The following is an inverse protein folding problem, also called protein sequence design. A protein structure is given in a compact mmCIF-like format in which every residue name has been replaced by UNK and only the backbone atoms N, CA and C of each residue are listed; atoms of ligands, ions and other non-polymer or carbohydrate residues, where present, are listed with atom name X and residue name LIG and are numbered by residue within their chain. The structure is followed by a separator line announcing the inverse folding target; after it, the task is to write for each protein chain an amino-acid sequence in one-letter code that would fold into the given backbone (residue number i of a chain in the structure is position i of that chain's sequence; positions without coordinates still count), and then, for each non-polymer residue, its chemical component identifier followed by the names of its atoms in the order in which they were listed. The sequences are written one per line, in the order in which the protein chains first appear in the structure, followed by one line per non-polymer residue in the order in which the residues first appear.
data_IF_475592773996
#
_entry.id   IF_475592773996
#
_cell.length_a   1.000
_cell.length_b   1.000
_cell.length_c   1.000
_cell.angle_alpha   90.00
_cell.angle_beta   90.00
_cell.angle_gamma   90.00
#
_symmetry.space_group_name_H-M   'P 1'
#
loop_
_entity.id
_entity.type
_entity.pdbx_description
1 polymer ?
#
# COMPACT_ATOMS: atom_id res chain seq x y z
N UNK A 1 -7.78 -5.88 -9.52
CA UNK A 1 -7.83 -4.48 -9.09
C UNK A 1 -7.28 -4.25 -7.85
N UNK A 2 -6.26 -3.30 -8.06
CA UNK A 2 -5.42 -2.80 -6.46
C UNK A 2 -6.54 -2.37 -5.65
N UNK A 3 -7.13 -3.07 -4.09
CA UNK A 3 -7.64 -2.12 -3.38
C UNK A 3 -6.76 -1.10 -2.94
N UNK A 4 -6.94 0.09 -3.34
CA UNK A 4 -6.30 0.96 -3.18
C UNK A 4 -6.61 1.37 -1.11
N UNK A 5 -5.72 1.05 0.04
CA UNK A 5 -6.03 1.03 1.29
C UNK A 5 -6.13 2.36 1.23
N UNK A 6 -7.04 3.46 1.08
CA UNK A 6 -7.04 4.95 0.86
C UNK A 6 -6.65 5.03 2.46
N UNK A 7 -5.56 5.58 3.01
CA UNK A 7 -5.20 6.11 4.40
C UNK A 7 -6.23 7.15 4.90
N UNK A 8 -7.44 6.66 5.57
CA UNK A 8 -8.56 7.89 5.94
C UNK A 8 -8.25 9.22 6.03
N UNK A 9 -8.53 9.82 4.32
CA UNK A 9 -8.26 11.75 4.72
C UNK A 9 -9.54 11.73 5.12
N UNK A 10 -9.46 12.06 6.53
CA UNK A 10 -10.47 12.72 7.13
C UNK A 10 -10.46 14.22 7.01
N UNK A 11 -10.73 14.76 5.99
CA UNK A 11 -11.05 16.60 6.10
C UNK A 11 -11.92 16.82 6.83
N UNK A 12 -11.18 17.69 7.75
CA UNK A 12 -12.01 18.50 9.11
C UNK A 12 -13.10 18.89 8.54
N UNK A 13 -14.03 19.31 7.53
CA UNK A 13 -14.75 20.06 7.69
C UNK A 13 -16.25 19.44 6.95
N UNK A 14 -16.39 18.09 7.14
CA UNK A 14 -17.96 17.26 7.00
C UNK A 14 -18.38 16.15 8.00
N UNK A 15 -19.08 16.32 8.61
CA UNK A 15 -19.53 15.57 9.49
C UNK A 15 -19.31 14.82 10.86
N UNK A 16 -18.16 15.42 11.47
CA UNK A 16 -17.26 15.46 12.60
C UNK A 16 -17.69 14.84 13.30
N UNK A 17 -19.08 15.19 14.01
CA UNK A 17 -19.55 14.43 15.33
C UNK A 17 -20.12 13.17 14.74
N UNK A 18 -20.44 12.65 13.95
CA UNK A 18 -20.83 11.61 13.81
C UNK A 18 -19.82 10.44 13.21
N UNK A 19 -19.00 11.06 12.72
CA UNK A 19 -17.73 10.14 12.20
C UNK A 19 -16.90 9.45 13.62
N UNK A 20 -16.71 10.84 14.47
CA UNK A 20 -15.91 10.71 15.56
C UNK A 20 -16.64 9.61 16.84
N UNK A 21 -18.13 9.69 16.70
CA UNK A 21 -18.81 8.79 17.99
C UNK A 21 -18.75 7.73 17.32
N UNK A 22 -19.16 7.37 15.70
CA UNK A 22 -18.78 5.65 15.68
C UNK A 22 -17.27 5.33 15.42
N UNK A 23 -16.17 6.15 15.32
CA UNK A 23 -15.16 5.69 15.50
C UNK A 23 -14.17 5.22 17.35
N UNK A 24 -15.56 6.12 18.18
CA UNK A 24 -15.19 5.96 19.53
C UNK A 24 -15.83 4.65 19.55
N UNK A 25 -17.19 4.17 19.13
CA UNK A 25 -17.97 3.34 19.29
C UNK A 25 -17.17 1.91 18.88
N UNK A 26 -16.44 1.70 18.07
CA UNK A 26 -15.97 1.35 17.36
C UNK A 26 -14.61 0.44 18.25
N UNK A 27 -14.01 1.95 18.79
CA UNK A 27 -12.79 1.31 19.83
C UNK A 27 -13.81 0.56 21.11
N UNK A 28 -14.59 1.22 21.70
CA UNK A 28 -15.57 0.32 22.57
C UNK A 28 -15.52 -0.83 22.37
N UNK A 29 -16.16 -0.98 21.23
CA UNK A 29 -16.56 -2.11 20.77
C UNK A 29 -15.41 -3.21 21.37
N UNK A 30 -14.41 -3.17 19.78
CA UNK A 30 -13.12 -4.11 19.68
C UNK A 30 -13.02 -4.13 21.55
N UNK A 31 -12.30 -3.61 22.46
CA UNK A 31 -12.14 -3.65 23.29
C UNK A 31 -13.45 -4.52 24.15
N UNK A 32 -14.75 -4.53 24.32
CA UNK A 32 -15.95 -5.17 24.59
C UNK A 32 -15.65 -6.75 23.85
N UNK A 33 -15.32 -7.03 22.51
CA UNK A 33 -15.05 -8.29 22.02
C UNK A 33 -13.81 -8.86 22.20
N UNK A 34 -12.79 -8.20 22.17
CA UNK A 34 -11.43 -8.75 23.13
C UNK A 34 -11.73 -9.59 24.36
N UNK A 35 -12.22 -8.71 25.68
CA UNK A 35 -12.98 -9.00 26.73
C UNK A 35 -13.71 -10.24 26.68
N UNK A 36 -14.90 -10.02 25.98
CA UNK A 36 -15.75 -10.95 25.56
C UNK A 36 -15.55 -12.47 24.93
N UNK A 37 -14.22 -12.39 23.95
CA UNK A 37 -13.97 -13.37 23.28
C UNK A 37 -12.93 -14.21 24.37
N UNK A 38 -12.07 -13.66 25.39
CA UNK A 38 -11.36 -14.76 26.23
C UNK A 38 -12.68 -15.17 27.14
N UNK A 39 -13.12 -14.09 27.73
CA UNK A 39 -14.39 -14.53 28.47
C UNK A 39 -15.02 -16.10 28.26
N UNK A 40 -15.37 -15.70 26.69
CA UNK A 40 -16.21 -17.04 26.17
C UNK A 40 -15.85 -18.40 25.73
N UNK A 41 -14.01 -17.66 25.92
CA UNK A 41 -13.21 -18.92 24.71
C UNK A 41 -13.30 -18.86 23.46
N UNK A 42 -14.10 -17.96 22.75
CA UNK A 42 -14.23 -17.62 21.50
C UNK A 42 -13.19 -17.23 20.64
N UNK A 43 -12.32 -17.80 19.69
CA UNK A 43 -11.27 -17.57 18.58
C UNK A 43 -11.88 -16.67 17.60
N UNK A 44 -13.10 -16.38 17.27
CA UNK A 44 -13.73 -16.07 16.14
C UNK A 44 -14.08 -14.68 16.67
N UNK A 45 -14.63 -14.61 17.81
CA UNK A 45 -15.13 -13.31 18.36
C UNK A 45 -13.45 -12.41 18.64
N UNK A 46 -12.46 -13.00 18.81
CA UNK A 46 -11.34 -12.53 19.07
C UNK A 46 -10.36 -12.09 17.86
N UNK A 47 -10.52 -12.95 16.55
CA UNK A 47 -9.55 -12.39 15.39
C UNK A 47 -10.68 -11.67 14.78
N UNK A 48 -12.60 -11.41 14.73
CA UNK A 48 -12.79 -10.10 14.22
C UNK A 48 -12.31 -8.75 15.29
N UNK A 49 -12.19 -9.15 16.73
CA UNK A 49 -11.55 -7.93 17.72
C UNK A 49 -10.03 -7.49 17.24
N UNK A 50 -9.19 -8.40 17.07
CA UNK A 50 -7.65 -7.99 16.42
C UNK A 50 -7.78 -7.14 15.36
N UNK A 51 -8.96 -7.40 13.97
CA UNK A 51 -8.73 -7.08 12.60
C UNK A 51 -9.26 -5.32 12.99
N UNK A 52 -10.27 -5.79 14.22
CA UNK A 52 -10.97 -4.05 14.40
C UNK A 52 -9.95 -2.89 15.30
N UNK A 53 -8.80 -3.94 16.13
CA UNK A 53 -7.98 -3.08 16.88
C UNK A 53 -6.50 -2.92 16.12
N UNK A 54 -6.81 -3.74 15.34
CA UNK A 54 -4.95 -3.07 14.18
C UNK A 54 -5.63 -2.37 13.43
N UNK A 55 -7.18 -1.61 12.73
CA UNK A 55 -7.25 -0.85 11.62
C UNK A 55 -7.45 0.51 12.51
N UNK A 56 -7.72 0.30 13.95
CA UNK A 56 -7.62 1.57 14.77
C UNK A 56 -6.12 1.90 15.12
N UNK A 57 -5.33 0.83 15.29
CA UNK A 57 -4.07 1.46 15.68
C UNK A 57 -3.19 2.07 14.43
N UNK A 58 -3.51 1.40 13.46
CA UNK A 58 -3.34 1.88 11.95
C UNK A 58 -3.34 3.09 11.49
N UNK A 59 -4.84 3.90 12.00
CA UNK A 59 -4.90 5.54 11.80
C UNK A 59 -4.66 5.89 12.62
N UNK A 60 -4.09 5.75 13.85
CA UNK A 60 -3.33 5.93 14.88
C UNK A 60 -1.90 6.44 14.31
N UNK A 61 -1.43 5.45 14.18
CA UNK A 61 0.26 5.55 13.32
C UNK A 61 0.09 6.44 12.38
N UNK A 62 -1.08 6.02 11.39
CA UNK A 62 -0.84 7.08 9.77
C UNK A 62 -1.43 8.70 10.13
N UNK A 63 -1.76 8.71 11.31
CA UNK A 63 -2.49 10.40 11.59
C UNK A 63 -0.59 10.79 12.34
N UNK A 64 -0.02 10.31 12.87
CA UNK A 64 0.92 10.77 13.19
C UNK A 64 2.34 10.05 12.36
N UNK A 65 2.57 9.57 11.00
CA UNK A 65 3.48 9.52 10.23
C UNK A 65 2.53 10.99 9.41
N UNK A 66 1.63 10.94 8.92
CA UNK A 66 1.11 12.24 7.82
C UNK A 66 1.51 13.59 8.66
N UNK A 67 1.54 13.36 10.21
CA UNK A 67 2.02 14.63 10.92
C UNK A 67 3.32 15.04 10.94
N UNK A 68 4.30 13.78 10.51
CA UNK A 68 5.60 13.97 10.13
C UNK A 68 6.33 13.96 8.72
N UNK A 69 5.16 13.39 7.63
CA UNK A 69 5.44 13.31 6.90
C UNK A 69 5.45 15.19 5.94
N UNK A 70 4.49 15.87 6.47
CA UNK A 70 4.32 17.49 6.19
C UNK A 70 5.47 18.07 6.55
N UNK A 71 6.52 17.80 7.25
CA UNK A 71 7.53 18.64 7.44
C UNK A 71 8.45 18.72 6.20
N UNK A 72 8.72 19.89 6.46
CA UNK A 72 9.84 20.35 5.22
C UNK A 72 11.38 19.53 5.12
N UNK A 73 11.49 19.42 4.16
CA UNK A 73 12.81 18.61 3.58
C UNK A 73 13.97 19.15 5.01
N UNK A 74 15.51 19.00 5.26
CA UNK A 74 16.31 19.91 5.66
C UNK A 74 17.75 18.75 5.15
N UNK A 75 18.54 19.06 5.71
CA UNK A 75 20.40 18.82 5.53
C UNK A 75 20.29 17.26 5.70
N UNK A 76 19.48 16.40 6.39
CA UNK A 76 19.51 15.00 6.34
C UNK A 76 17.95 14.19 5.55
N UNK A 77 17.47 14.93 5.69
CA UNK A 77 16.26 14.10 4.55
C UNK A 77 16.26 14.98 3.61
N UNK A 78 16.83 15.57 2.54
CA UNK A 78 16.51 15.90 1.69
C UNK A 78 15.39 16.31 0.37
N UNK A 79 15.00 14.95 0.42
CA UNK A 79 13.55 14.53 -0.41
C UNK A 79 12.36 15.03 0.56
N UNK A 80 12.52 15.46 1.89
CA UNK A 80 11.77 15.64 3.28
C UNK A 80 11.07 13.98 3.46
N UNK A 81 10.20 14.25 4.87
CA UNK A 81 9.53 12.82 5.30
C UNK A 81 8.37 12.44 4.83
N UNK A 82 8.13 12.40 3.50
CA UNK A 82 7.11 11.68 2.77
C UNK A 82 6.99 10.69 2.93
N UNK A 83 8.02 9.55 2.91
CA UNK A 83 7.86 8.15 2.52
C UNK A 83 7.80 7.37 4.01
N UNK A 84 7.54 8.49 4.88
CA UNK A 84 7.13 7.77 6.70
C UNK A 84 5.85 7.09 6.68
N UNK A 85 4.93 7.90 5.74
CA UNK A 85 3.58 6.96 5.19
C UNK A 85 3.32 5.89 5.10
N UNK A 86 4.59 5.75 3.93
CA UNK A 86 4.79 4.06 3.38
C UNK A 86 5.72 3.48 4.37
N UNK A 87 5.88 3.36 5.01
CA UNK A 87 6.85 2.73 6.07
C UNK A 87 5.31 2.36 7.24
N UNK A 88 4.13 3.56 7.47
CA UNK A 88 3.77 3.04 8.22
C UNK A 88 2.40 2.11 7.76
N UNK A 89 2.57 2.18 6.64
CA UNK A 89 1.53 1.28 6.07
C UNK A 89 2.10 -0.23 5.78
N UNK A 90 3.38 -0.23 5.57
CA UNK A 90 4.09 -1.52 5.67
C UNK A 90 4.07 -2.08 6.87
N UNK A 91 4.29 -1.33 8.22
CA UNK A 91 4.15 -1.98 9.89
C UNK A 91 2.70 -2.74 9.44
N UNK A 92 1.75 -1.76 9.42
CA UNK A 92 0.26 -2.00 9.25
C UNK A 92 -0.06 -3.66 8.15
N UNK A 93 0.42 -3.67 7.63
CA UNK A 93 0.35 -5.19 6.43
C UNK A 93 0.73 -6.09 7.14
N UNK A 94 1.99 -6.00 7.60
CA UNK A 94 3.15 -6.95 8.49
C UNK A 94 2.55 -7.46 9.86
N UNK A 95 2.02 -5.96 10.40
CA UNK A 95 1.65 -6.96 11.90
C UNK A 95 0.14 -7.44 11.33
N UNK A 96 -0.74 -7.08 10.48
CA UNK A 96 -1.97 -7.84 9.76
C UNK A 96 -1.78 -9.55 9.72
N UNK A 97 -0.26 -9.59 8.92
CA UNK A 97 0.11 -10.81 8.34
C UNK A 97 0.70 -11.73 9.67
N UNK A 98 1.31 -10.97 10.44
CA UNK A 98 1.91 -11.56 11.78
C UNK A 98 0.30 -12.28 12.19
N UNK A 99 -0.42 -11.54 12.81
CA UNK A 99 -1.57 -11.65 13.39
C UNK A 99 -2.75 -13.03 12.22
N UNK A 100 -2.66 -12.77 10.93
CA UNK A 100 -3.36 -14.13 10.25
C UNK A 100 -2.60 -14.96 10.77
N UNK A 101 -1.64 -15.36 10.49
CA UNK A 101 -1.08 -16.25 10.75
C UNK A 101 -1.11 -17.36 12.16
N UNK A 102 -0.51 -16.54 12.88
CA UNK A 102 -1.16 -16.64 14.52
C UNK A 102 -2.51 -17.22 14.88
N UNK A 103 -3.88 -16.53 14.37
CA UNK A 103 -4.94 -17.57 14.37
C UNK A 103 -5.06 -18.17 13.22
N UNK A 104 -4.06 -18.55 12.60
CA UNK A 104 -4.44 -19.94 11.73
C UNK A 104 -3.92 -20.40 12.61
N UNK A 105 -2.58 -20.85 13.12
CA UNK A 105 -2.01 -21.35 13.87
C UNK A 105 -2.87 -21.90 15.28
N UNK A 106 -3.51 -20.87 15.79
CA UNK A 106 -4.54 -20.79 16.82
C UNK A 106 -5.56 -22.02 16.77
N UNK A 107 -6.48 -21.16 15.28
CA UNK A 107 -7.62 -21.76 15.09
C UNK A 107 -7.13 -23.58 14.51
N UNK A 108 -6.17 -23.81 14.28
CA UNK A 108 -5.67 -25.61 13.66
C UNK A 108 -5.27 -26.16 15.08
N UNK A 109 -5.16 -25.60 16.21
CA UNK A 109 -5.01 -26.04 17.18
C UNK A 109 -6.48 -26.82 17.90
N UNK A 110 -6.85 -25.68 17.91
CA UNK A 110 -8.28 -25.50 18.33
C UNK A 110 -9.43 -26.61 17.80
N UNK A 111 -9.36 -26.55 16.31
CA UNK A 111 -9.49 -27.85 15.72
C UNK A 111 -9.72 -29.39 16.05
N UNK A 112 -8.54 -29.48 16.86
CA UNK A 112 -8.18 -30.76 17.14
C UNK A 112 -8.66 -30.84 18.63
N UNK A 113 -9.01 -30.42 19.64
CA UNK A 113 -9.43 -30.05 20.82
C UNK A 113 -10.43 -28.75 20.98
N UNK A 114 -11.71 -28.87 20.88
CA UNK A 114 -12.25 -27.68 20.70
C UNK A 114 -12.89 -27.40 21.65
N UNK A 115 -12.38 -25.96 22.52
CA UNK A 115 -12.46 -25.40 23.97
C UNK A 115 -14.29 -25.41 23.76
N UNK A 116 -14.67 -25.36 25.13
CA UNK A 116 -15.92 -24.83 25.23
C UNK A 116 -16.47 -23.20 25.41
N UNK A 117 -17.21 -22.48 24.08
CA UNK A 117 -17.93 -21.44 23.80
C UNK A 117 -18.70 -21.18 24.38
N UNK A 118 -18.88 -20.17 25.47
CA UNK A 118 -20.22 -19.32 25.47
C UNK A 118 -21.00 -18.85 24.31
N UNK A 119 -21.73 -19.42 23.80
CA UNK A 119 -22.40 -18.93 22.54
C UNK A 119 -23.33 -17.92 22.90
N UNK A 120 -23.86 -17.70 24.09
CA UNK A 120 -24.68 -16.96 24.07
C UNK A 120 -24.11 -15.08 23.64
N UNK A 121 -22.80 -15.41 24.61
CA UNK A 121 -21.29 -14.16 24.69
C UNK A 121 -20.94 -13.56 23.44
N UNK A 122 -20.93 -14.48 22.71
CA UNK A 122 -20.89 -14.39 21.07
C UNK A 122 -21.85 -14.05 20.20
N UNK A 123 -23.12 -14.80 20.07
CA UNK A 123 -23.80 -13.87 19.79
C UNK A 123 -24.43 -12.84 20.04
N UNK A 124 -24.22 -12.25 21.07
CA UNK A 124 -24.54 -11.02 21.70
C UNK A 124 -23.53 -10.22 21.21
N UNK A 125 -22.34 -10.25 21.37
CA UNK A 125 -21.20 -9.41 21.20
C UNK A 125 -21.33 -9.33 19.44
N UNK A 126 -21.43 -10.40 18.79
CA UNK A 126 -21.59 -10.04 17.54
C UNK A 126 -22.38 -9.53 16.71
N UNK A 127 -23.70 -9.58 17.15
CA UNK A 127 -24.98 -8.68 16.90
C UNK A 127 -24.85 -7.61 17.45
N UNK A 128 -23.98 -7.25 18.42
CA UNK A 128 -23.75 -5.56 18.32
C UNK A 128 -22.09 -5.26 17.70
N UNK A 129 -21.80 -6.49 17.04
CA UNK A 129 -20.81 -5.95 16.38
C UNK A 129 -21.17 -5.50 14.82
N UNK A 130 -22.43 -6.27 14.37
CA UNK A 130 -23.27 -6.01 13.34
C UNK A 130 -24.09 -4.87 13.30
N UNK A 131 -24.67 -4.57 14.12
CA UNK A 131 -25.53 -3.46 14.54
C UNK A 131 -24.57 -2.02 14.28
N UNK A 132 -23.33 -2.07 15.15
CA UNK A 132 -22.43 -0.92 14.79
C UNK A 132 -21.61 -0.65 13.40
N UNK A 133 -21.07 -1.37 13.09
CA UNK A 133 -20.89 -1.49 11.46
C UNK A 133 -21.42 -0.93 10.00
N UNK A 134 -23.06 -2.19 10.23
CA UNK A 134 -24.09 -1.70 9.17
C UNK A 134 -24.77 0.00 9.87
N UNK A 135 -24.51 0.37 11.01
CA UNK A 135 -25.10 1.75 10.97
C UNK A 135 -23.84 2.82 10.65
N UNK A 136 -22.64 2.15 10.52
CA UNK A 136 -21.25 2.63 9.59
C UNK A 136 -21.47 3.14 8.67
N UNK A 137 -21.85 1.62 8.14
CA UNK A 137 -21.82 1.61 6.42
C UNK A 137 -23.10 2.67 5.71
N UNK A 138 -24.62 2.39 6.77
CA UNK A 138 -25.45 2.80 6.25
C UNK A 138 -24.91 4.68 6.29
N UNK A 139 -24.28 5.13 7.32
CA UNK A 139 -24.18 6.49 7.52
C UNK A 139 -23.07 6.66 5.99
N UNK A 140 -22.36 6.05 6.18
CA UNK A 140 -21.24 6.52 4.90
C UNK A 140 -21.68 5.98 3.61
N UNK A 141 -22.98 5.55 3.80
CA UNK A 141 -23.50 5.11 2.05
C UNK A 141 -23.69 5.96 1.11
N UNK A 142 -24.93 6.99 1.97
CA UNK A 142 -24.90 8.18 1.02
C UNK A 142 -24.00 9.46 0.83
N UNK A 143 -23.08 9.54 1.63
CA UNK A 143 -21.72 10.06 1.26
C UNK A 143 -20.75 9.74 0.28
N UNK A 144 -20.97 8.03 -0.21
CA UNK A 144 -19.88 7.63 -0.93
C UNK A 144 -19.68 8.02 -1.97
N UNK A 145 -20.52 8.42 -2.58
CA UNK A 145 -20.74 9.13 -4.18
C UNK A 145 -20.16 10.09 -4.48
N UNK A 146 -19.53 11.03 -3.06
CA UNK A 146 -18.97 12.17 -3.69
C UNK A 146 -17.23 11.83 -3.19
N UNK A 147 -17.09 11.02 -2.81
CA UNK A 147 -15.43 10.85 -2.43
C UNK A 147 -15.04 9.12 -2.58
N UNK A 148 -13.84 8.64 -2.83
CA UNK A 148 -13.13 7.77 -3.33
C UNK A 148 -12.92 7.14 -2.19
N UNK A 149 -12.63 8.29 -0.61
CA UNK A 149 -12.26 7.95 0.60
C UNK A 149 -13.32 7.00 1.27
N UNK A 150 -14.65 7.69 1.17
CA UNK A 150 -15.96 7.69 1.55
C UNK A 150 -16.25 6.31 1.34
N UNK A 151 -16.25 6.05 -0.33
CA UNK A 151 -15.97 4.48 -0.54
C UNK A 151 -15.32 3.42 -0.29
N UNK A 152 -14.49 3.72 0.47
CA UNK A 152 -13.03 2.63 0.98
C UNK A 152 -13.46 2.27 2.16
N UNK A 153 -14.09 3.59 2.92
CA UNK A 153 -14.54 2.99 4.22
C UNK A 153 -15.86 2.15 4.54
N UNK A 154 -16.76 2.78 3.19
CA UNK A 154 -18.25 2.21 3.35
C UNK A 154 -17.93 0.38 2.89
N UNK A 155 -16.95 0.44 2.33
CA UNK A 155 -16.64 -1.11 2.04
C UNK A 155 -15.98 -2.04 3.06
N UNK A 156 -15.21 -1.26 3.91
CA UNK A 156 -14.58 -1.72 4.69
C UNK A 156 -15.49 -2.19 5.51
N UNK A 157 -16.09 -0.91 6.29
CA UNK A 157 -17.35 -1.56 7.25
C UNK A 157 -18.60 -2.55 6.48
N UNK A 158 -18.59 -2.89 5.14
CA UNK A 158 -19.16 -4.11 4.66
C UNK A 158 -18.47 -5.21 4.98
N UNK A 159 -17.43 -5.39 4.67
CA UNK A 159 -16.50 -6.24 4.98
C UNK A 159 -16.71 -6.79 6.61
N UNK A 160 -16.37 -5.87 7.51
CA UNK A 160 -16.47 -6.09 8.78
C UNK A 160 -18.25 -6.89 9.46
N UNK A 161 -19.37 -6.37 8.73
CA UNK A 161 -20.61 -6.34 8.64
C UNK A 161 -20.68 -8.26 8.38
N UNK A 162 -20.15 -8.42 7.33
CA UNK A 162 -20.18 -9.42 6.72
C UNK A 162 -19.37 -10.47 7.75
N UNK A 163 -18.52 -10.73 8.31
CA UNK A 163 -17.41 -10.69 9.35
C UNK A 163 -18.19 -11.32 10.66
N UNK A 164 -18.61 -9.84 10.96
CA UNK A 164 -20.11 -10.31 12.19
C UNK A 164 -20.97 -10.83 12.25
N UNK A 165 -21.18 -10.79 10.98
CA UNK A 165 -22.50 -12.17 10.73
C UNK A 165 -21.99 -13.78 10.42
N UNK A 166 -20.68 -13.66 10.20
CA UNK A 166 -20.00 -15.28 9.92
C UNK A 166 -20.16 -15.67 11.47
N UNK A 167 -19.27 -14.32 12.45
CA UNK A 167 -19.17 -15.16 14.04
C UNK A 167 -20.93 -15.09 14.49
N UNK A 168 -21.73 -14.60 14.29
CA UNK A 168 -23.50 -14.70 15.06
C UNK A 168 -23.72 -16.39 14.67
N UNK A 169 -23.36 -16.10 13.32
CA UNK A 169 -23.98 -17.84 12.84
C UNK A 169 -22.93 -19.26 13.48
N UNK A 170 -21.67 -18.45 13.36
CA UNK A 170 -21.00 -19.91 14.33
C UNK A 170 -21.29 -19.72 15.62
N UNK A 171 -22.09 -18.56 16.53
CA UNK A 171 -22.28 -18.96 17.71
C UNK A 171 -24.03 -19.32 18.02
N UNK A 172 -24.38 -18.92 17.21
CA UNK A 172 -25.81 -19.53 17.09
C UNK A 172 -25.45 -21.04 16.63
N UNK A 173 -25.13 -21.74 15.99
CA UNK A 173 -24.58 -23.11 15.93
C UNK A 173 -24.27 -23.88 17.05
N UNK A 174 -23.43 -23.61 17.58
CA UNK A 174 -22.62 -23.55 18.84
C UNK A 174 -23.91 -24.25 20.07
N UNK A 175 -24.72 -22.55 20.15
CA UNK A 175 -26.05 -22.78 21.01
C UNK A 175 -27.44 -23.98 20.28
N UNK A 176 -27.33 -23.73 19.24
CA UNK A 176 -28.13 -25.18 18.80
C UNK A 176 -28.20 -26.34 18.69
N UNK A 177 -26.65 -26.93 17.93
CA UNK A 177 -26.21 -27.70 17.82
C UNK A 177 -25.20 -28.22 18.54
N UNK A 178 -24.45 -27.76 19.73
CA UNK A 178 -23.10 -27.66 20.50
C UNK A 178 -22.15 -28.03 19.31
N UNK A 179 -22.08 -27.43 18.18
CA UNK A 179 -21.30 -27.47 16.98
C UNK A 179 -19.86 -27.00 17.45
N UNK A 180 -19.35 -27.38 18.58
CA UNK A 180 -17.69 -26.43 19.14
C UNK A 180 -17.02 -26.21 17.63
N UNK A 181 -16.47 -27.01 16.76
CA UNK A 181 -15.70 -26.67 15.73
C UNK A 181 -15.90 -25.59 14.89
N UNK A 182 -16.87 -25.16 14.93
CA UNK A 182 -17.03 -24.31 13.93
C UNK A 182 -16.53 -22.80 14.49
N UNK A 183 -16.09 -22.19 15.13
CA UNK A 183 -15.57 -21.51 16.09
C UNK A 183 -14.11 -21.33 15.48
N UNK A 184 -13.53 -22.15 15.59
CA UNK A 184 -11.72 -22.23 15.06
C UNK A 184 -11.91 -21.87 13.56
N UNK A 185 -13.19 -23.07 12.66
CA UNK A 185 -13.56 -22.86 11.65
C UNK A 185 -13.35 -21.66 10.97
N UNK A 186 -14.56 -20.52 11.39
CA UNK A 186 -14.80 -19.15 11.44
C UNK A 186 -13.26 -18.34 11.53
N UNK A 187 -13.12 -18.38 12.63
CA UNK A 187 -11.34 -18.07 13.17
C UNK A 187 -10.65 -18.08 11.75
N UNK A 188 -10.11 -19.17 11.35
CA UNK A 188 -9.43 -19.72 10.22
C UNK A 188 -9.93 -18.94 8.93
N UNK A 189 -11.08 -19.20 8.68
CA UNK A 189 -11.60 -18.15 7.87
C UNK A 189 -11.41 -16.78 7.52
N UNK A 190 -11.51 -16.26 8.32
CA UNK A 190 -11.43 -14.64 9.03
C UNK A 190 -10.21 -14.21 8.53
N UNK A 191 -9.15 -15.01 8.90
CA UNK A 191 -8.02 -15.30 9.28
C UNK A 191 -7.28 -15.39 7.52
N UNK A 192 -7.46 -15.84 7.08
CA UNK A 192 -7.14 -16.48 5.43
C UNK A 192 -7.69 -15.15 4.86
N UNK A 193 -9.24 -14.29 4.98
CA UNK A 193 -9.52 -13.05 4.29
C UNK A 193 -8.32 -11.82 4.99
N UNK A 194 -8.00 -12.21 5.46
CA UNK A 194 -7.25 -10.86 6.17
C UNK A 194 -5.52 -11.27 5.63
N UNK A 195 -5.05 -12.14 5.57
CA UNK A 195 -4.14 -12.54 4.90
C UNK A 195 -4.26 -11.91 3.26
N UNK A 196 -5.49 -12.70 3.01
CA UNK A 196 -5.52 -12.35 1.23
C UNK A 196 -5.43 -10.87 1.21
N UNK A 197 -5.95 -10.00 2.04
CA UNK A 197 -6.05 -8.50 1.79
C UNK A 197 -4.22 -7.90 2.15
N UNK A 198 -3.99 -8.47 2.71
CA UNK A 198 -3.05 -7.86 3.45
C UNK A 198 -1.74 -8.32 2.34
N UNK A 199 -1.68 -9.24 1.77
CA UNK A 199 -0.79 -9.82 0.81
C UNK A 199 -1.06 -9.31 -1.07
N UNK A 200 -2.42 -9.13 -1.12
CA UNK A 200 -2.24 -7.75 -2.60
C UNK A 200 -1.86 -6.78 -1.97
N UNK A 201 -2.17 -5.85 -0.99
CA UNK A 201 -1.59 -4.67 -0.90
C UNK A 201 -0.62 -4.15 -0.25
N UNK A 202 0.00 -5.03 0.10
CA UNK A 202 1.46 -4.66 0.51
C UNK A 202 2.54 -4.71 -0.45
N UNK A 203 2.62 -4.92 -1.55
CA UNK A 203 3.27 -5.14 -2.51
C UNK A 203 3.55 -3.33 -3.13
N UNK A 204 2.61 -2.60 -3.52
CA UNK A 204 2.62 -1.00 -2.91
C UNK A 204 3.64 -0.47 -2.35
N UNK A 205 3.24 -0.62 -0.96
CA UNK A 205 4.33 0.07 -0.16
C UNK A 205 6.18 -0.81 -0.36
N UNK A 206 6.00 -1.86 -0.53
CA UNK A 206 7.34 -2.47 -1.00
C UNK A 206 8.23 -1.72 -2.25
N UNK A 207 6.99 -1.82 -3.26
CA UNK A 207 8.13 -1.49 -4.81
C UNK A 207 7.86 0.31 -4.04
N UNK A 208 7.63 1.01 -3.71
CA UNK A 208 7.49 2.31 -3.09
C UNK A 208 8.90 2.86 -2.50
N UNK A 209 9.02 2.12 -1.53
CA UNK A 209 10.17 1.68 -0.65
C UNK A 209 11.61 1.07 -1.43
N UNK A 210 11.39 0.35 -2.71
CA UNK A 210 12.30 0.06 -3.59
C UNK A 210 12.77 0.74 -4.82
N UNK A 211 12.58 2.18 -4.42
CA UNK A 211 12.56 2.64 -5.77
C UNK A 211 11.65 2.22 -7.22
N UNK A 212 10.88 1.92 -6.99
CA UNK A 212 9.94 1.16 -8.04
C UNK A 212 9.65 2.37 -9.25
N UNK A 213 9.60 2.40 -10.20
CA UNK A 213 8.36 3.09 -10.91
C UNK A 213 7.53 3.54 -10.43
N UNK A 214 6.50 4.59 -10.92
CA UNK A 214 4.92 4.72 -10.72
C UNK A 214 4.08 3.59 -11.21
N UNK A 215 3.11 3.09 -10.78
CA UNK A 215 2.35 1.61 -11.60
C UNK A 215 1.45 2.50 -12.40
N UNK A 216 1.79 3.79 -12.56
CA UNK A 216 -0.19 4.34 -13.03
C UNK A 216 1.04 5.29 -14.12
N UNK A 217 1.93 5.11 -14.23
CA UNK A 217 2.70 5.83 -15.58
C UNK A 217 3.67 4.87 -16.48
N UNK A 218 3.29 5.10 -17.65
CA UNK A 218 3.69 4.12 -18.62
C UNK A 218 5.22 4.74 -18.82
N UNK A 219 6.29 3.88 -18.48
CA UNK A 219 7.46 4.55 -18.52
C UNK A 219 8.06 4.43 -20.17
N UNK A 220 7.30 3.98 -20.98
CA UNK A 220 7.75 4.10 -22.68
C UNK A 220 7.07 5.04 -23.38
N UNK A 221 6.05 5.50 -22.57
CA UNK A 221 5.48 6.61 -22.82
C UNK A 221 6.01 7.85 -22.60
N UNK A 222 6.96 7.87 -21.32
CA UNK A 222 7.42 8.99 -20.94
C UNK A 222 8.59 9.23 -21.48
N UNK A 223 9.35 8.02 -22.23
CA UNK A 223 10.93 8.31 -22.88
C UNK A 223 10.26 8.83 -24.34
N UNK A 224 9.21 8.66 -24.75
CA UNK A 224 8.86 8.81 -25.86
C UNK A 224 8.31 10.34 -26.22
N UNK A 225 7.50 10.78 -25.61
CA UNK A 225 7.28 12.11 -25.32
C UNK A 225 8.48 12.88 -24.80
N UNK A 226 9.44 12.46 -24.13
CA UNK A 226 10.65 13.18 -24.28
C UNK A 226 11.51 13.05 -25.65
N UNK A 227 11.92 12.17 -26.27
CA UNK A 227 12.47 12.06 -27.72
C UNK A 227 11.43 12.89 -28.92
N UNK A 228 10.23 12.59 -28.56
CA UNK A 228 9.65 13.66 -29.18
C UNK A 228 9.63 15.37 -29.37
N UNK A 229 10.56 16.27 -28.17
CA UNK A 229 10.89 17.52 -28.17
C UNK A 229 11.87 17.37 -29.48
N UNK A 230 11.63 18.97 -30.41
CA UNK A 230 12.19 18.65 -31.22
C UNK A 230 13.89 19.20 -30.82
N UNK A 231 15.27 18.87 -31.16
CA UNK A 231 16.50 18.90 -30.82
C UNK A 231 16.73 18.15 -29.70
N UNK A 232 15.92 17.04 -29.35
CA UNK A 232 16.80 15.67 -29.14
C UNK A 232 16.60 14.89 -29.65
N UNK A 233 17.49 14.30 -29.66
CA UNK A 233 18.55 12.68 -30.68
C UNK A 233 18.45 11.55 -29.77
N UNK A 234 18.20 11.86 -28.36
CA UNK A 234 17.95 10.32 -27.54
C UNK A 234 17.79 10.89 -26.28
N UNK A 235 16.96 9.65 -25.57
CA UNK A 235 17.18 9.41 -23.91
C UNK A 235 17.73 8.32 -23.25
N UNK A 236 18.53 8.31 -22.35
CA UNK A 236 19.39 6.80 -22.12
C UNK A 236 19.29 6.90 -20.49
N UNK A 237 19.79 6.34 -19.66
CA UNK A 237 20.24 5.73 -18.32
C UNK A 237 18.48 6.24 -17.64
N UNK A 238 17.54 5.95 -17.59
CA UNK A 238 16.24 6.31 -17.63
C UNK A 238 16.20 6.18 -15.91
N UNK A 239 16.09 6.72 -15.19
CA UNK A 239 15.51 6.28 -13.82
C UNK A 239 14.17 7.24 -13.18
N UNK A 240 12.86 6.27 -13.34
CA UNK A 240 11.75 7.08 -12.92
C UNK A 240 11.59 5.90 -11.64
N UNK A 241 11.26 7.13 -10.61
CA UNK A 241 10.29 6.19 -9.00
C UNK A 241 9.38 7.07 -8.84
N UNK A 242 8.74 6.31 -7.86
CA UNK A 242 7.56 7.40 -7.11
C UNK A 242 9.10 7.43 -5.59
N UNK A 243 8.47 8.82 -5.44
CA UNK A 243 9.26 9.44 -4.42
C UNK A 243 8.37 9.68 -3.39
N UNK A 244 7.20 9.97 -3.02
CA UNK A 244 6.16 10.07 -1.98
C UNK A 244 4.48 9.05 -2.70
N UNK A 245 3.25 8.85 -2.49
CA UNK A 245 2.37 8.72 -2.08
C UNK A 245 2.31 9.16 -3.80
N UNK A 246 1.97 10.15 -4.39
CA UNK A 246 1.76 11.39 -5.50
C UNK A 246 2.48 11.65 -6.03
N UNK A 247 3.90 11.41 -6.09
CA UNK A 247 5.07 12.28 -6.32
C UNK A 247 6.19 11.69 -6.89
N UNK A 248 6.07 11.29 -8.26
CA UNK A 248 6.78 10.80 -9.33
C UNK A 248 8.26 11.52 -9.52
N UNK A 249 9.20 10.74 -9.78
CA UNK A 249 10.44 11.97 -9.92
C UNK A 249 11.09 11.14 -10.92
N UNK A 250 12.22 11.56 -11.94
CA UNK A 250 12.97 11.46 -12.86
C UNK A 250 13.92 11.62 -12.97
N UNK A 251 15.06 10.88 -13.03
CA UNK A 251 16.89 11.27 -13.81
C UNK A 251 16.87 10.47 -14.99
N UNK A 252 18.01 11.17 -15.83
CA UNK A 252 18.09 10.58 -16.82
C UNK A 252 19.14 11.42 -18.01
N UNK A 253 19.61 10.57 -18.72
CA UNK A 253 20.70 11.70 -19.91
C UNK A 253 19.80 11.80 -21.52
N UNK A 254 20.14 13.13 -21.41
CA UNK A 254 18.91 13.40 -23.09
C UNK A 254 20.16 13.69 -23.83
N UNK A 255 20.38 13.19 -25.05
CA UNK A 255 21.28 13.39 -25.77
C UNK A 255 20.49 14.57 -26.70
N UNK A 256 21.49 15.89 -27.24
CA UNK A 256 21.04 16.77 -28.11
C UNK A 256 21.56 16.79 -29.42
N UNK A 257 20.82 16.74 -30.44
CA UNK A 257 21.77 17.26 -31.96
C UNK A 257 22.51 18.46 -31.84
N UNK A 258 23.57 18.36 -32.19
CA UNK A 258 24.24 19.56 -32.52
C UNK A 258 23.41 21.21 -32.67
N UNK A 259 22.59 21.16 -33.23
CA UNK A 259 21.73 22.18 -33.21
C UNK A 259 20.63 22.46 -32.32
N UNK A 260 20.56 21.65 -31.65
CA UNK A 260 19.80 21.68 -30.59
C UNK A 260 20.70 22.05 -29.04
N UNK A 261 21.92 21.58 -29.31
CA UNK A 261 22.89 22.31 -28.21
C UNK A 261 22.97 23.60 -27.96
N UNK A 262 23.18 24.47 -29.04
CA UNK A 262 22.66 25.70 -28.69
C UNK A 262 21.71 26.26 -27.76
N UNK A 263 20.46 25.62 -27.85
CA UNK A 263 18.97 25.55 -27.50
C UNK A 263 18.76 24.55 -25.99
N UNK A 264 20.11 24.84 -25.02
CA UNK A 264 20.10 23.56 -23.98
C UNK A 264 18.53 24.47 -23.20
N UNK A 265 18.30 25.44 -22.72
CA UNK A 265 17.60 25.68 -21.76
C UNK A 265 16.12 26.00 -22.57
N UNK A 266 16.34 26.18 -23.92
CA UNK A 266 14.53 26.10 -24.18
C UNK A 266 13.96 24.56 -23.78
N UNK A 267 15.19 23.69 -24.78
CA UNK A 267 14.91 22.18 -25.07
C UNK A 267 14.73 22.08 -23.12
N UNK A 268 15.21 22.05 -22.41
CA UNK A 268 15.00 21.78 -21.24
C UNK A 268 13.50 22.24 -20.53
N UNK A 269 13.03 23.38 -20.84
CA UNK A 269 12.14 23.88 -20.71
C UNK A 269 11.16 22.80 -20.94
N UNK A 270 10.71 22.98 -22.23
CA UNK A 270 9.75 22.11 -22.85
C UNK A 270 9.78 20.82 -22.81
N UNK A 271 10.76 19.89 -22.07
CA UNK A 271 11.05 18.60 -21.51
C UNK A 271 10.03 18.55 -20.35
N UNK A 272 10.82 19.99 -19.54
CA UNK A 272 10.04 19.86 -18.07
C UNK A 272 8.27 19.95 -18.10
N UNK A 273 7.94 21.06 -18.86
CA UNK A 273 6.41 21.02 -19.45
C UNK A 273 5.59 20.36 -19.50
N UNK A 274 6.38 19.30 -20.48
CA UNK A 274 5.81 18.06 -20.82
C UNK A 274 5.96 16.93 -19.82
N UNK A 275 6.69 17.08 -19.09
CA UNK A 275 6.54 15.52 -17.84
C UNK A 275 5.86 16.32 -16.95
N UNK A 276 5.57 17.39 -16.84
CA UNK A 276 4.71 18.01 -15.31
C UNK A 276 3.35 17.97 -16.06
N UNK A 277 2.84 18.43 -16.94
CA UNK A 277 1.71 18.23 -17.77
C UNK A 277 1.08 16.95 -18.18
N UNK A 278 2.14 16.11 -18.82
CA UNK A 278 1.19 14.76 -19.55
C UNK A 278 1.28 13.73 -18.57
N UNK A 279 2.58 13.74 -17.46
CA UNK A 279 2.65 12.92 -16.67
C UNK A 279 2.46 13.15 -14.95
N UNK A 280 2.41 14.46 -14.66
CA UNK A 280 2.39 14.89 -13.02
C UNK A 280 4.01 15.01 -12.52
N UNK A 281 4.82 14.81 -13.27
CA UNK A 281 6.67 14.17 -13.02
C UNK A 281 7.24 15.82 -12.57
N UNK A 282 7.11 16.40 -11.42
CA UNK A 282 7.68 17.69 -10.89
C UNK A 282 8.94 17.62 -10.47
N UNK A 283 9.23 16.88 -10.15
CA UNK A 283 10.67 16.37 -9.83
C UNK A 283 11.43 15.86 -11.32
N UNK A 284 12.60 16.56 -11.50
CA UNK A 284 13.33 15.98 -12.47
C UNK A 284 14.82 16.62 -12.73
N UNK A 285 15.41 15.66 -13.07
CA UNK A 285 16.93 16.00 -13.27
C UNK A 285 17.55 15.27 -14.16
N UNK A 286 18.22 16.16 -15.15
CA UNK A 286 18.00 16.10 -16.34
C UNK A 286 19.87 16.27 -16.94
N UNK A 287 20.34 14.84 -16.92
CA UNK A 287 21.83 15.45 -17.58
C UNK A 287 21.87 15.52 -19.28
N UNK A 288 22.80 16.63 -19.82
CA UNK A 288 22.47 16.56 -21.21
C UNK A 288 23.77 16.71 -21.94
N UNK A 289 23.57 15.48 -22.76
CA UNK A 289 24.93 15.31 -23.49
C UNK A 289 24.78 15.63 -24.68
N UNK A 290 26.07 16.08 -25.29
CA UNK A 290 26.06 16.41 -26.97
C UNK A 290 26.26 15.20 -27.79
N UNK A 291 25.26 14.97 -29.15
CA UNK A 291 25.33 13.95 -30.07
C UNK A 291 27.08 13.08 -30.01
N UNK A 292 27.73 13.74 -30.03
CA UNK A 292 29.03 13.70 -30.49
C UNK A 292 30.01 13.04 -29.47
N UNK A 293 29.61 13.05 -27.72
CA UNK A 293 29.93 12.59 -26.95
C UNK A 293 28.66 12.16 -25.75
N UNK A 294 28.06 11.91 -26.28
CA UNK A 294 27.08 10.41 -26.07
C UNK A 294 27.76 9.64 -25.02
N UNK A 295 26.93 8.77 -24.19
CA UNK A 295 27.37 7.53 -22.79
C UNK A 295 27.84 6.65 -24.44
N UNK A 296 28.47 6.15 -24.69
CA UNK A 296 28.56 5.27 -25.69
C UNK A 296 27.39 3.50 -24.85
N UNK A 297 27.12 2.95 -25.40
CA UNK A 297 26.42 0.99 -24.68
C UNK A 297 25.82 1.65 -23.62
N UNK A 298 25.04 2.92 -23.37
CA UNK A 298 23.80 3.37 -22.41
C UNK A 298 22.70 2.31 -22.65
N UNK A 299 22.00 1.42 -21.75
CA UNK A 299 20.74 0.84 -22.14
C UNK A 299 19.72 2.23 -21.52
N UNK A 300 18.44 2.07 -22.20
CA UNK A 300 17.23 2.53 -21.73
C UNK A 300 16.86 2.99 -20.45
N UNK A 301 16.60 1.98 -19.72
CA UNK A 301 16.48 1.69 -17.91
C UNK A 301 17.80 1.64 -17.71
N UNK A 302 18.13 1.81 -16.19
CA UNK A 302 19.01 1.44 -15.11
C UNK A 302 20.26 1.90 -15.68
N UNK A 303 21.55 0.59 -14.87
CA UNK A 303 22.74 1.11 -15.19
C UNK A 303 23.00 0.10 -16.46
N UNK A 304 23.82 0.18 -17.54
CA UNK A 304 24.10 -1.13 -18.69
C UNK A 304 24.54 -2.58 -17.76
N UNK A 305 24.34 -3.63 -18.33
CA UNK A 305 24.70 -4.65 -18.24
C UNK A 305 26.46 -4.60 -18.55
N UNK A 306 27.24 -5.12 -17.46
CA UNK A 306 28.75 -4.88 -17.42
C UNK A 306 29.17 -5.76 -18.50
N UNK A 307 29.81 -5.02 -19.16
CA UNK A 307 30.11 -5.85 -20.62
C UNK A 307 31.22 -6.75 -20.51
N UNK A 308 30.71 -8.07 -20.69
CA UNK A 308 31.38 -9.45 -20.25
C UNK A 308 32.70 -9.16 -21.06
N UNK A 309 34.02 -8.67 -20.44
CA UNK A 309 34.87 -8.76 -21.20
C UNK A 309 35.30 -9.76 -22.10
N UNK A 310 35.43 -9.25 -23.45
CA UNK A 310 35.93 -10.42 -24.49
C UNK A 310 37.52 -10.53 -24.14
N UNK A 311 37.75 -12.09 -24.13
CA UNK A 311 38.75 -12.51 -23.76
C UNK A 311 39.24 -12.87 -25.24
N UNK A 312 39.83 -11.72 -25.54
CA UNK A 312 41.08 -11.38 -26.47
C UNK A 312 42.07 -12.31 -25.84
N UNK A 313 42.16 -13.50 -25.80
CA UNK A 313 43.10 -14.26 -25.92
C UNK A 313 44.04 -14.30 -26.87
N UNK A 314 45.31 -13.19 -27.27
CA UNK A 314 45.76 -13.34 -28.31
C UNK A 314 47.29 -14.22 -27.92
N UNK A 315 46.69 -14.84 -28.77
CA UNK A 315 47.94 -16.11 -29.13
C UNK A 315 49.35 -15.79 -29.76
N UNK A 316 50.12 -15.16 -28.47
CA UNK A 316 51.72 -15.27 -28.55
C UNK A 316 52.30 -16.58 -29.10
N UNK A 317 52.17 -17.25 -29.79
CA UNK A 317 53.33 -17.94 -30.59
C UNK A 317 54.64 -17.53 -30.26
N UNK A 318 55.00 -18.13 -29.05
CA UNK A 318 56.61 -18.03 -28.86
C UNK A 318 57.49 -19.08 -29.29
N UNK A 319 57.91 -18.88 -31.03
CA UNK A 319 59.26 -18.61 -31.34
C UNK A 319 59.91 -19.00 -30.52
N UNK A 320 61.24 -19.93 -29.71
CA UNK A 320 62.38 -19.68 -29.67
C UNK A 320 62.53 -20.60 -28.86
N UNK A 321 63.80 -21.94 -29.63
CA UNK A 321 65.04 -22.77 -29.40
C UNK A 321 64.74 -23.69 -29.11
#
# INVERSE_FOLDING_TARGET
MPHDHGHAHIDPQSGDRRVSIAIWANGLLTVAQIVGGILSGSLALIADALHNFSDMASLVIAFFARKIARRPADKRMTFGYGRVEIVAALINYTTLILIGFYLIYEGGMRMIDPPEVQGWTVVILGGVALVVDTLTALLTYSMQKGSVNIRALFLHNLSDALASVAVIIGGSLILLYNMRWVDPAITIGIALYILYLAFTEIGGPIRTLMLGSPPDIDNETVVQAMRGVDGVADVHHVHLWQMQEHEAALDCHVVLTADGWGQIEKIKAAIKDRLKDDFSIGHSSLEFEHEDRAHENADLYGHGKPEKEEENHVHRDTDSS
#
